data_IF_348974721326
#
_entry.id   IF_348974721326
#
_cell.length_a   1.000
_cell.length_b   1.000
_cell.length_c   1.000
_cell.angle_alpha   90.00
_cell.angle_beta   90.00
_cell.angle_gamma   90.00
#
_symmetry.space_group_name_H-M   'P 1'
#
loop_
_entity.id
_entity.type
_entity.pdbx_description
1 polymer ?
#
# COMPACT_ATOMS: atom_id res chain seq x y z
N UNK A 1 -0.27 23.67 -12.83
CA UNK A 1 -0.05 22.20 -12.64
C UNK A 1 -1.79 21.42 -11.48
N UNK A 2 -1.81 20.81 -12.80
CA UNK A 2 -3.55 20.33 -11.98
C UNK A 2 -3.61 18.90 -11.75
N UNK A 3 -3.24 18.36 -10.49
CA UNK A 3 -3.70 16.80 -10.45
C UNK A 3 -4.66 16.84 -10.12
N UNK A 4 -5.23 16.12 -11.33
CA UNK A 4 -6.88 15.83 -11.61
C UNK A 4 -6.35 14.09 -12.51
N UNK A 5 -6.04 13.24 -11.69
CA UNK A 5 -5.65 11.79 -12.30
C UNK A 5 -7.40 12.16 -12.63
N UNK A 6 -7.47 11.62 -13.66
CA UNK A 6 -8.52 11.61 -14.75
C UNK A 6 -9.58 9.52 -14.51
N UNK A 7 -10.88 9.44 -14.51
CA UNK A 7 -11.03 8.43 -13.94
C UNK A 7 -11.25 7.56 -14.87
N UNK A 8 -10.40 7.19 -16.22
CA UNK A 8 -9.87 6.40 -16.98
C UNK A 8 -8.74 6.13 -17.24
N UNK A 9 -8.01 6.71 -15.97
CA UNK A 9 -6.21 5.85 -15.78
C UNK A 9 -6.68 5.19 -14.36
N UNK A 10 -7.44 5.06 -13.86
CA UNK A 10 -8.07 4.29 -12.72
C UNK A 10 -8.75 3.04 -13.56
N UNK A 11 -8.67 2.74 -14.44
CA UNK A 11 -8.77 1.31 -15.18
C UNK A 11 -7.79 0.52 -15.87
N UNK A 12 -6.85 1.35 -16.11
CA UNK A 12 -5.30 0.78 -16.05
C UNK A 12 -4.13 0.64 -14.60
N UNK A 13 -4.97 1.01 -13.83
CA UNK A 13 -3.91 0.97 -12.74
C UNK A 13 -2.96 -0.18 -12.70
N UNK A 14 -2.07 -0.77 -12.96
CA UNK A 14 -1.03 -1.75 -12.55
C UNK A 14 -1.11 -2.41 -11.27
N UNK A 15 -0.82 -4.00 -10.92
CA UNK A 15 -1.56 -4.33 -10.11
C UNK A 15 -0.39 -4.11 -9.10
N UNK A 16 0.63 -3.89 -9.36
CA UNK A 16 1.62 -2.39 -8.42
C UNK A 16 0.77 -1.80 -6.93
N UNK A 17 0.09 -0.85 -8.05
CA UNK A 17 -0.49 -0.04 -6.79
C UNK A 17 -1.39 -0.55 -5.81
N UNK A 18 -1.47 -2.12 -5.90
CA UNK A 18 -2.26 -2.31 -4.91
C UNK A 18 -1.31 -3.32 -3.95
N UNK A 19 -1.72 -3.54 -2.30
CA UNK A 19 -0.76 -3.95 -1.73
C UNK A 19 -0.54 -5.27 -1.78
N UNK A 20 -2.11 -5.60 -1.97
CA UNK A 20 -1.79 -7.35 -2.60
C UNK A 20 -2.38 -7.84 -3.74
N UNK A 21 -1.45 -8.02 -5.05
CA UNK A 21 -1.65 -7.62 -6.29
C UNK A 21 -2.94 -8.99 -6.10
N UNK A 22 -2.12 -10.37 -5.71
CA UNK A 22 -3.12 -11.50 -6.33
C UNK A 22 -4.53 -11.50 -6.19
N UNK A 23 -5.12 -10.43 -5.08
CA UNK A 23 -6.20 -10.51 -4.63
C UNK A 23 -6.59 -8.87 -4.98
N UNK A 24 -5.86 -8.23 -5.62
CA UNK A 24 -6.57 -6.73 -5.85
C UNK A 24 -7.24 -6.14 -4.14
N UNK A 25 -7.03 -6.27 -3.39
CA UNK A 25 -6.81 -5.75 -1.97
C UNK A 25 -5.43 -4.62 -1.53
N UNK A 26 -6.58 -4.18 -0.69
CA UNK A 26 -6.00 -2.80 -0.58
C UNK A 26 -5.22 -2.24 -1.16
N UNK A 27 -5.74 -0.90 -2.13
CA UNK A 27 -5.42 0.08 -3.10
C UNK A 27 -4.64 0.91 -2.16
N UNK A 28 -3.46 1.14 -2.80
CA UNK A 28 -2.95 2.40 -2.86
C UNK A 28 -2.28 3.66 -3.71
N UNK A 29 -3.34 3.74 -4.06
CA UNK A 29 -3.00 5.10 -5.38
C UNK A 29 -2.12 5.83 -4.68
N UNK A 30 -2.59 6.38 -3.44
CA UNK A 30 -1.22 8.10 -2.75
C UNK A 30 -0.70 7.47 -1.40
N UNK A 31 -0.35 8.44 -1.08
CA UNK A 31 0.10 8.77 0.32
C UNK A 31 -0.94 8.85 1.36
N UNK A 32 -2.17 8.90 1.47
CA UNK A 32 -3.34 8.66 2.27
C UNK A 32 -3.80 7.12 2.61
N UNK A 33 -3.74 6.45 1.30
CA UNK A 33 -3.77 5.20 1.48
C UNK A 33 -3.36 4.29 1.45
N UNK A 34 -2.24 4.64 1.78
CA UNK A 34 -0.63 4.18 2.37
C UNK A 34 -0.81 4.08 4.13
N UNK A 35 -0.87 5.17 4.46
CA UNK A 35 -1.57 5.39 6.06
C UNK A 35 -2.70 4.85 6.54
N UNK A 36 -3.40 4.75 5.43
CA UNK A 36 -5.11 3.74 5.54
C UNK A 36 -4.05 2.20 5.54
N UNK A 37 -3.76 1.70 4.66
CA UNK A 37 -3.52 0.72 4.30
C UNK A 37 -2.54 0.29 5.71
N UNK A 38 -1.73 1.29 6.22
CA UNK A 38 -0.92 0.66 7.68
C UNK A 38 -2.25 0.81 8.98
N UNK A 39 -2.90 1.40 9.01
CA UNK A 39 -4.01 1.55 10.08
C UNK A 39 -4.97 -0.09 9.91
N UNK A 40 -4.94 -0.47 8.81
CA UNK A 40 -5.73 -1.58 8.39
C UNK A 40 -4.59 -2.79 8.68
N UNK A 41 -3.38 -2.40 8.51
CA UNK A 41 -2.52 -3.57 8.77
C UNK A 41 -2.83 -4.98 9.86
N UNK A 42 -3.57 -4.49 10.83
CA UNK A 42 -3.79 -5.16 11.82
C UNK A 42 -4.88 -6.17 11.52
N UNK A 43 -5.75 -5.71 10.90
CA UNK A 43 -6.83 -6.62 10.29
C UNK A 43 -6.45 -8.10 8.86
N UNK A 44 -5.01 -7.39 8.75
CA UNK A 44 -4.56 -8.43 7.58
C UNK A 44 -4.38 -9.82 8.00
N UNK A 45 -5.27 -10.70 7.11
CA UNK A 45 -3.96 -12.39 7.33
C UNK A 45 -3.06 -12.08 7.64
N UNK A 46 -2.38 -13.09 8.56
CA UNK A 46 -1.18 -12.98 9.14
C UNK A 46 -0.29 -13.57 7.83
N UNK A 47 -1.14 -14.79 6.77
CA UNK A 47 -0.07 -14.93 5.01
C UNK A 47 0.17 -14.09 4.45
N UNK A 48 -0.52 -13.02 4.79
CA UNK A 48 -0.59 -11.83 3.40
C UNK A 48 0.65 -10.21 4.35
N UNK A 49 0.54 -10.37 5.52
CA UNK A 49 0.90 -9.52 6.19
C UNK A 49 2.23 -9.50 5.59
N UNK A 50 3.61 -10.20 5.58
CA UNK A 50 4.59 -9.63 4.83
C UNK A 50 4.38 -9.55 3.21
N UNK A 51 3.53 -9.74 2.36
CA UNK A 51 3.52 -9.03 1.28
C UNK A 51 2.48 -7.88 1.62
N UNK A 52 1.67 -7.82 2.40
CA UNK A 52 1.29 -5.93 2.19
C UNK A 52 2.12 -5.23 3.41
N UNK A 53 3.10 -5.59 3.99
CA UNK A 53 4.25 -4.62 4.70
C UNK A 53 5.39 -4.29 3.76
N UNK A 54 5.35 -5.29 2.73
CA UNK A 54 6.58 -4.73 1.72
C UNK A 54 5.87 -3.94 0.82
N UNK A 55 4.85 -4.06 0.43
CA UNK A 55 3.97 -3.18 -0.71
C UNK A 55 3.78 -1.56 0.42
N UNK A 56 3.26 -1.85 1.25
CA UNK A 56 3.17 -0.41 1.97
C UNK A 56 4.68 0.29 2.41
N UNK A 57 5.48 -0.48 2.66
CA UNK A 57 7.20 0.12 2.71
C UNK A 57 7.37 0.63 1.03
N UNK A 58 7.09 0.11 -0.24
CA UNK A 58 7.51 0.71 -1.38
C UNK A 58 6.70 1.70 -1.64
N UNK A 59 5.51 1.78 -1.49
CA UNK A 59 5.07 2.96 -1.55
C UNK A 59 4.05 4.21 -1.14
N UNK A 60 5.31 3.98 0.21
CA UNK A 60 5.23 4.89 1.53
C UNK A 60 6.73 5.53 1.00
N UNK A 61 7.89 4.92 0.67
CA UNK A 61 9.50 5.28 -0.03
C UNK A 61 8.63 6.53 -1.34
N UNK A 62 7.76 5.69 -2.26
CA UNK A 62 7.47 6.26 -3.26
C UNK A 62 6.57 7.74 -2.96
N UNK A 63 5.78 7.25 -2.31
CA UNK A 63 4.90 9.05 -2.34
C UNK A 63 5.73 9.96 -0.82
N UNK A 64 6.39 9.50 -0.48
CA UNK A 64 7.32 10.17 0.91
C UNK A 64 6.87 10.01 1.63
N UNK A 65 5.58 8.72 2.36
CA UNK A 65 5.47 8.83 3.80
C UNK A 65 6.34 7.85 4.67
N UNK A 66 6.25 8.40 5.79
CA UNK A 66 6.44 7.63 6.85
C UNK A 66 5.72 6.62 7.91
N UNK A 67 6.49 5.40 8.38
CA UNK A 67 5.25 4.34 8.37
C UNK A 67 6.70 3.79 9.40
N UNK A 68 5.81 4.16 10.55
CA UNK A 68 6.57 4.28 12.04
C UNK A 68 5.98 2.77 12.87
N UNK A 69 4.91 2.22 12.08
CA UNK A 69 4.57 1.12 12.85
C UNK A 69 5.38 -0.56 12.94
N UNK A 70 5.52 -0.73 14.28
CA UNK A 70 6.79 -2.05 14.45
C UNK A 70 6.41 -2.44 13.69
N UNK A 71 5.07 -3.14 14.09
CA UNK A 71 4.45 -4.67 13.05
C UNK A 71 4.61 -4.47 11.64
N UNK A 72 4.69 -3.40 11.00
CA UNK A 72 4.71 -3.62 9.88
C UNK A 72 6.17 -3.13 9.42
N UNK A 73 7.02 -3.09 10.15
CA UNK A 73 8.37 -3.04 9.60
C UNK A 73 8.89 -4.57 10.50
N UNK A 74 8.73 -4.84 11.01
CA UNK A 74 8.74 -6.25 11.38
C UNK A 74 8.41 -7.61 10.59
N UNK A 75 7.19 -7.35 10.03
CA UNK A 75 6.86 -8.38 8.62
C UNK A 75 7.42 -7.79 7.02
N UNK A 76 8.07 -6.51 7.15
CA UNK A 76 8.59 -6.51 5.62
C UNK A 76 10.07 -7.25 5.93
N UNK A 77 11.05 -7.23 6.95
CA UNK A 77 12.28 -7.89 6.82
C UNK A 77 12.15 -8.98 7.15
N UNK A 78 10.78 -9.79 7.22
CA UNK A 78 11.00 -11.15 7.31
C UNK A 78 10.91 -11.93 5.95
#
# INVERSE_FOLDING_TARGET
>A
MSDRISYEERKDLPDSVYGLPERREYPMPDAAHVRAAEAYFRYCPEDMKPKLAKAILEHAREYGVDVESPTVLSYANE
#
